data_IF_824877314879
#
_entry.id   IF_824877314879
#
_cell.length_a   1.000
_cell.length_b   1.000
_cell.length_c   1.000
_cell.angle_alpha   90.00
_cell.angle_beta   90.00
_cell.angle_gamma   90.00
#
_symmetry.space_group_name_H-M   'P 1'
#
loop_
_entity.id
_entity.type
_entity.pdbx_description
1 polymer ?
#
# COMPACT_ATOMS: atom_id res chain seq x y z
N UNK A 1 -27.55 -19.16 -6.30
CA UNK A 1 -26.32 -18.97 -5.85
C UNK A 1 -26.88 -16.87 -6.40
N UNK A 2 -26.73 -15.75 -5.52
CA UNK A 2 -27.24 -14.97 -5.71
C UNK A 2 -25.63 -14.00 -6.08
N UNK A 3 -24.81 -14.00 -6.79
CA UNK A 3 -23.93 -13.77 -7.44
C UNK A 3 -23.61 -12.08 -6.75
N UNK A 4 -23.05 -11.83 -6.47
CA UNK A 4 -22.97 -9.87 -5.88
C UNK A 4 -22.26 -9.07 -6.62
N UNK A 5 -21.81 -9.73 -8.23
CA UNK A 5 -20.60 -9.44 -8.59
C UNK A 5 -21.26 -8.97 -10.16
N UNK A 6 -23.17 -9.39 -10.40
CA UNK A 6 -23.86 -8.99 -11.08
C UNK A 6 -24.07 -7.21 -10.97
N UNK A 7 -23.35 -6.43 -10.55
CA UNK A 7 -23.72 -5.00 -10.44
C UNK A 7 -23.22 -4.32 -11.30
N UNK A 8 -24.33 -3.88 -11.46
CA UNK A 8 -23.82 -2.93 -13.31
C UNK A 8 -22.62 -1.87 -12.83
N UNK A 9 -21.44 -2.40 -13.69
CA UNK A 9 -20.06 -1.05 -13.38
C UNK A 9 -20.48 0.05 -14.31
N UNK A 10 -21.06 0.67 -13.36
CA UNK A 10 -21.15 2.43 -13.44
C UNK A 10 -20.57 3.25 -12.93
N UNK A 11 -20.00 4.51 -13.66
CA UNK A 11 -18.99 5.38 -13.29
C UNK A 11 -19.32 5.81 -11.80
N UNK A 12 -20.67 5.81 -10.97
CA UNK A 12 -20.98 5.89 -9.71
C UNK A 12 -20.60 4.92 -8.95
N UNK A 13 -21.13 3.71 -9.38
CA UNK A 13 -20.63 2.49 -8.22
C UNK A 13 -19.05 2.33 -8.43
N UNK A 14 -18.24 2.71 -9.23
CA UNK A 14 -16.75 2.22 -9.70
C UNK A 14 -16.31 3.58 -8.04
N UNK A 15 -17.08 5.25 -8.55
CA UNK A 15 -16.63 6.02 -7.60
C UNK A 15 -16.67 5.70 -6.15
N UNK A 16 -18.54 5.31 -6.19
CA UNK A 16 -18.48 4.92 -4.87
C UNK A 16 -17.42 3.73 -4.17
N UNK A 17 -17.06 2.83 -4.65
CA UNK A 17 -15.94 1.92 -4.42
C UNK A 17 -14.79 2.89 -3.99
N UNK A 18 -14.47 3.23 -4.91
CA UNK A 18 -12.84 3.86 -4.96
C UNK A 18 -12.64 5.29 -3.70
N UNK A 19 -14.08 5.83 -3.26
CA UNK A 19 -14.00 7.17 -2.04
C UNK A 19 -13.14 6.93 -0.91
N UNK A 20 -13.59 5.62 -0.33
CA UNK A 20 -12.69 4.92 0.92
C UNK A 20 -11.40 4.93 1.09
N UNK A 21 -10.96 4.30 -0.63
CA UNK A 21 -9.03 4.30 -0.40
C UNK A 21 -8.45 5.81 -0.69
N UNK A 22 -9.53 6.47 -1.72
CA UNK A 22 -8.70 7.97 -2.30
C UNK A 22 -8.93 8.53 -0.84
N UNK A 23 -10.02 8.56 0.22
CA UNK A 23 -10.01 9.54 1.00
C UNK A 23 -8.68 8.69 2.55
N UNK A 24 -8.60 7.32 2.09
CA UNK A 24 -7.40 6.90 3.06
C UNK A 24 -6.13 7.87 2.44
N UNK A 25 -5.71 7.91 0.69
CA UNK A 25 -4.61 8.20 0.68
C UNK A 25 -4.60 9.68 0.77
N UNK A 26 -6.08 10.78 0.86
CA UNK A 26 -5.90 11.81 1.22
C UNK A 26 -5.06 12.74 2.27
N UNK A 27 -5.96 11.45 3.74
CA UNK A 27 -5.52 11.65 5.63
C UNK A 27 -4.04 10.74 5.80
N UNK A 28 -3.36 10.02 4.61
CA UNK A 28 -1.89 10.24 4.67
C UNK A 28 -1.31 11.58 4.65
N UNK A 29 -1.66 11.86 3.76
CA UNK A 29 -0.60 13.42 3.30
C UNK A 29 -1.02 14.16 4.19
N UNK A 30 -2.29 14.08 4.76
CA UNK A 30 -2.30 15.49 5.61
C UNK A 30 -1.25 14.56 6.79
N UNK A 31 -1.42 13.52 7.08
CA UNK A 31 -0.51 13.25 8.35
C UNK A 31 1.04 13.55 7.71
N UNK A 32 1.59 13.43 6.62
CA UNK A 32 2.40 13.90 6.35
C UNK A 32 3.33 14.95 6.47
N UNK A 33 2.03 16.18 6.49
CA UNK A 33 2.53 17.34 6.62
C UNK A 33 2.40 17.68 7.55
N UNK A 34 1.43 17.05 8.92
CA UNK A 34 0.89 17.87 9.77
C UNK A 34 3.05 17.38 10.98
N UNK A 35 2.71 15.74 10.40
CA UNK A 35 4.10 15.55 11.22
C UNK A 35 5.09 16.29 10.41
N UNK A 36 5.30 16.62 9.61
CA UNK A 36 6.93 17.50 8.67
C UNK A 36 6.40 19.49 9.69
N UNK A 37 5.73 19.74 9.93
CA UNK A 37 5.15 20.85 10.85
C UNK A 37 5.31 20.70 12.08
N UNK A 38 5.30 19.72 12.64
CA UNK A 38 5.28 19.18 14.63
C UNK A 38 6.84 19.03 14.27
N UNK A 39 7.21 18.37 13.80
CA UNK A 39 8.75 17.86 14.18
C UNK A 39 9.54 19.23 13.76
N UNK A 40 9.55 20.41 12.73
CA UNK A 40 9.98 21.46 12.46
C UNK A 40 10.16 22.29 13.41
N UNK A 41 8.49 22.39 13.98
CA UNK A 41 8.46 23.37 14.83
C UNK A 41 8.67 23.40 16.63
N UNK A 42 8.33 21.61 16.81
CA UNK A 42 8.72 21.31 18.55
C UNK A 42 9.95 20.77 18.61
N UNK A 43 10.79 19.83 17.46
CA UNK A 43 12.17 19.66 17.87
C UNK A 43 13.29 20.82 16.59
N UNK A 44 12.61 21.12 16.13
CA UNK A 44 13.63 22.65 15.61
C UNK A 44 13.98 22.31 14.41
N UNK A 45 15.47 23.06 13.78
CA UNK A 45 15.39 23.23 12.50
C UNK A 45 16.63 22.07 12.39
N UNK A 46 17.38 21.47 13.25
CA UNK A 46 18.36 20.94 12.96
C UNK A 46 17.20 18.86 13.14
N UNK A 47 16.63 19.01 13.81
CA UNK A 47 15.46 17.18 13.89
C UNK A 47 14.92 17.13 12.18
N UNK A 48 14.56 18.34 11.82
CA UNK A 48 14.08 18.60 10.15
C UNK A 48 15.09 18.21 9.13
N UNK A 49 16.37 18.99 9.83
CA UNK A 49 17.56 18.60 8.69
C UNK A 49 17.99 16.92 9.17
N UNK A 50 17.54 16.27 10.13
CA UNK A 50 18.01 15.02 10.27
C UNK A 50 17.29 13.88 9.50
N UNK A 51 16.03 14.66 9.49
CA UNK A 51 14.77 13.78 8.59
C UNK A 51 15.15 13.77 7.16
N UNK A 52 15.34 14.91 6.89
CA UNK A 52 16.12 14.81 5.45
C UNK A 52 17.26 14.49 4.71
N UNK A 53 18.46 13.59 5.85
CA UNK A 53 19.07 12.89 6.00
C UNK A 53 18.75 11.55 6.02
N UNK A 54 17.86 11.35 6.52
CA UNK A 54 17.23 9.98 6.68
C UNK A 54 16.19 9.50 5.54
N UNK A 55 15.61 10.64 5.21
CA UNK A 55 15.13 9.90 4.09
C UNK A 55 14.98 9.13 3.06
N UNK A 56 16.23 9.83 2.25
CA UNK A 56 16.75 8.19 1.47
C UNK A 56 17.01 6.92 1.91
N UNK A 57 17.27 6.74 2.87
CA UNK A 57 17.60 5.15 3.15
C UNK A 57 16.35 4.36 3.85
N UNK A 58 15.53 5.34 4.15
CA UNK A 58 13.92 4.94 4.66
C UNK A 58 12.99 5.11 3.19
N UNK A 59 13.05 5.77 2.62
CA UNK A 59 12.11 5.92 0.70
C UNK A 59 13.12 4.59 -0.01
N UNK A 60 13.95 4.08 0.56
CA UNK A 60 14.73 2.56 -0.46
C UNK A 60 13.77 1.35 0.74
N UNK A 61 14.02 1.12 2.03
CA UNK A 61 13.26 -0.03 2.31
C UNK A 61 11.58 0.04 1.78
N UNK A 62 10.99 1.42 1.84
CA UNK A 62 9.75 1.50 1.58
C UNK A 62 9.85 1.22 0.10
N UNK A 63 10.29 1.93 -0.87
CA UNK A 63 10.38 0.70 -1.79
C UNK A 63 10.64 -0.69 -2.37
N UNK A 64 11.42 -1.16 -1.61
CA UNK A 64 11.46 -2.66 -1.73
C UNK A 64 10.60 -3.32 -1.54
N UNK A 65 9.52 -2.98 -0.33
CA UNK A 65 8.48 -3.16 0.81
C UNK A 65 6.94 -2.96 -0.19
N UNK A 66 7.26 -1.83 -1.25
CA UNK A 66 6.20 -1.81 -2.25
C UNK A 66 6.50 -2.44 -3.30
N UNK A 67 7.20 -2.90 -3.61
CA UNK A 67 7.87 -4.03 -5.00
C UNK A 67 7.22 -5.26 -4.52
N UNK A 68 7.96 -5.52 -3.46
CA UNK A 68 7.35 -6.90 -2.77
C UNK A 68 5.88 -7.09 -2.77
N UNK A 69 5.14 -6.00 -2.45
CA UNK A 69 3.91 -6.12 -2.02
C UNK A 69 2.84 -6.04 -3.10
N UNK A 70 3.30 -5.04 -4.28
CA UNK A 70 2.70 -4.56 -5.62
C UNK A 70 2.83 -5.98 -6.67
N UNK A 71 3.88 -6.25 -6.56
CA UNK A 71 4.48 -7.61 -7.64
C UNK A 71 3.64 -8.80 -6.67
N UNK A 72 3.21 -9.08 -6.33
CA UNK A 72 2.74 -9.93 -5.06
C UNK A 72 0.91 -10.01 -5.26
N UNK A 73 0.99 -8.84 -4.82
CA UNK A 73 -0.79 -8.42 -5.69
C UNK A 73 -0.71 -9.03 -6.84
N UNK A 74 -0.09 -8.34 -8.44
CA UNK A 74 -0.33 -8.97 -9.69
C UNK A 74 -0.09 -10.60 -9.13
N UNK A 75 1.28 -11.21 -9.10
CA UNK A 75 1.11 -12.51 -8.93
C UNK A 75 -0.64 -13.09 -8.75
N UNK A 76 -0.84 -13.24 -7.14
CA UNK A 76 -2.12 -13.53 -7.01
C UNK A 76 -3.08 -13.12 -6.98
N UNK A 77 -3.68 -12.09 -8.15
CA UNK A 77 -4.66 -11.62 -8.39
C UNK A 77 -5.10 -12.37 -9.65
N UNK A 78 -3.35 -12.55 -10.69
CA UNK A 78 -3.89 -13.28 -12.47
C UNK A 78 -3.61 -15.22 -12.10
N UNK A 79 -3.22 -15.38 -10.89
CA UNK A 79 -3.76 -17.06 -10.52
C UNK A 79 -5.03 -16.89 -10.29
N UNK A 80 -5.24 -15.90 -9.39
CA UNK A 80 -7.45 -16.14 -8.80
C UNK A 80 -7.80 -15.58 -10.19
N UNK A 81 -7.72 -14.93 -11.16
CA UNK A 81 -8.53 -14.46 -12.46
C UNK A 81 -8.34 -16.04 -13.58
N UNK A 82 -7.31 -16.65 -13.06
CA UNK A 82 -7.29 -18.10 -14.11
C UNK A 82 -8.33 -19.30 -13.40
N UNK A 83 -8.68 -18.88 -12.13
CA UNK A 83 -9.35 -20.48 -11.75
C UNK A 83 -8.35 -20.85 -11.11
N UNK A 84 -7.22 -20.70 -10.64
CA UNK A 84 -6.03 -21.28 -10.20
C UNK A 84 -5.94 -20.73 -8.28
N UNK A 85 -6.86 -21.19 -7.51
CA UNK A 85 -6.76 -20.76 -5.82
C UNK A 85 -5.57 -21.70 -5.00
N UNK A 86 -5.40 -22.81 -5.43
CA UNK A 86 -4.59 -23.15 -4.56
C UNK A 86 -2.78 -22.85 -5.12
N UNK A 87 -3.07 -22.28 -6.05
CA UNK A 87 -1.17 -21.69 -6.64
C UNK A 87 -1.17 -20.16 -6.11
N UNK A 88 -2.52 -19.64 -6.28
CA UNK A 88 -2.58 -18.31 -5.46
C UNK A 88 -2.25 -18.23 -3.87
N UNK A 89 -2.84 -19.32 -2.85
CA UNK A 89 -2.57 -19.51 -1.79
C UNK A 89 -1.08 -19.89 -1.61
N UNK A 90 -0.38 -20.64 -2.48
CA UNK A 90 1.53 -21.25 -2.70
C UNK A 90 2.08 -19.67 -2.57
N UNK A 91 1.62 -19.04 -3.57
CA UNK A 91 2.40 -17.85 -4.13
C UNK A 91 2.23 -16.54 -3.08
N UNK A 92 1.15 -16.72 -2.61
CA UNK A 92 0.86 -15.74 -1.19
C UNK A 92 1.51 -16.12 -0.30
N UNK A 93 2.08 -17.45 0.34
CA UNK A 93 2.54 -18.21 1.45
C UNK A 93 4.03 -17.82 1.76
N UNK A 94 4.09 -18.13 0.14
CA UNK A 94 5.90 -18.22 -0.31
C UNK A 94 6.41 -16.51 -0.01
N UNK A 95 5.84 -15.61 -0.97
CA UNK A 95 6.38 -14.17 -0.51
C UNK A 95 6.01 -13.27 0.31
N UNK A 96 4.72 -13.85 1.44
CA UNK A 96 4.53 -13.79 2.88
C UNK A 96 6.25 -14.12 3.57
N UNK A 97 5.52 -15.49 3.67
CA UNK A 97 7.32 -15.50 4.56
C UNK A 97 8.80 -14.81 4.08
N UNK A 98 8.78 -14.86 2.77
CA UNK A 98 10.20 -14.40 2.41
C UNK A 98 10.29 -12.66 2.88
N UNK A 99 8.79 -11.97 3.48
CA UNK A 99 8.61 -10.60 3.23
C UNK A 99 9.17 -11.56 5.12
N UNK A 100 8.30 -11.57 5.53
CA UNK A 100 8.46 -11.72 7.08
C UNK A 100 10.28 -12.08 7.47
N UNK A 101 10.91 -12.78 6.63
CA UNK A 101 12.32 -13.05 7.24
C UNK A 101 13.06 -11.88 6.54
N UNK A 102 12.34 -11.10 5.31
CA UNK A 102 13.27 -9.56 5.42
C UNK A 102 13.32 -8.64 6.34
N UNK A 103 11.89 -8.53 6.73
CA UNK A 103 11.46 -7.24 7.32
C UNK A 103 11.57 -6.07 6.80
#
# INVERSE_FOLDING_TARGET
MNNSLDRKITALSLLKFTIPSTAMIVFMYLYVILDGIIVSKFLGANAFAALSIVNPPVSMVMGLGMLLGIGLTEVVSHSLGEGRPEEANQNFTFVSLITLIIG
#
